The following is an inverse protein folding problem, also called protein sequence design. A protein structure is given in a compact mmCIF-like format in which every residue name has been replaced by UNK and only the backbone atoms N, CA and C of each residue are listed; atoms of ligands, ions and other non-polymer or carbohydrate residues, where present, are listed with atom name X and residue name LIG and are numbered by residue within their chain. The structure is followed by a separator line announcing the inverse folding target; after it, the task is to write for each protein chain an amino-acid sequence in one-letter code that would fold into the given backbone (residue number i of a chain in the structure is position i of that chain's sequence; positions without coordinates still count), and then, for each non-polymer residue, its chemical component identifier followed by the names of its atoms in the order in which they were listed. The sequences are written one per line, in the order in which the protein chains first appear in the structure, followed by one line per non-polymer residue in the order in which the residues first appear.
data_IF_472172355708
#
_entry.id   IF_472172355708
#
_cell.length_a   1.000
_cell.length_b   1.000
_cell.length_c   1.000
_cell.angle_alpha   90.00
_cell.angle_beta   90.00
_cell.angle_gamma   90.00
#
_symmetry.space_group_name_H-M   'P 1'
#
loop_
_entity.id
_entity.type
_entity.pdbx_description
1 polymer ?
#
# COMPACT_ATOMS: atom_id res chain seq x y z
N UNK A 1 22.02 15.75 7.63
CA UNK A 1 22.80 17.05 9.14
C UNK A 1 22.60 18.24 8.55
N UNK A 2 24.00 18.28 7.66
CA UNK A 2 24.66 19.50 6.50
C UNK A 2 23.66 19.90 5.90
N UNK A 3 22.77 19.92 5.48
CA UNK A 3 21.71 19.99 4.10
C UNK A 3 20.71 21.50 5.24
N UNK A 4 20.34 21.07 6.47
CA UNK A 4 19.71 21.74 7.40
C UNK A 4 20.44 22.67 7.66
N UNK A 5 21.97 22.66 8.30
CA UNK A 5 22.47 24.40 8.51
C UNK A 5 22.99 24.60 7.51
N UNK A 6 22.87 24.10 5.57
CA UNK A 6 22.86 25.33 4.96
C UNK A 6 21.66 26.24 4.44
N UNK A 7 20.83 25.67 4.78
CA UNK A 7 19.52 26.17 4.50
C UNK A 7 19.13 27.02 5.58
N UNK A 8 19.79 26.74 6.82
CA UNK A 8 19.42 27.54 7.99
C UNK A 8 20.59 29.32 7.84
N UNK A 9 21.70 28.77 7.20
CA UNK A 9 22.41 30.03 6.75
C UNK A 9 21.69 30.78 5.62
N UNK A 10 21.57 29.89 4.64
CA UNK A 10 20.84 30.52 3.46
C UNK A 10 19.52 32.02 3.76
N UNK A 11 18.76 30.66 4.44
CA UNK A 11 17.92 31.93 5.40
C UNK A 11 18.19 32.93 6.10
N UNK A 12 18.92 32.97 6.71
CA UNK A 12 19.62 33.87 7.40
C UNK A 12 20.69 34.81 6.41
N UNK A 13 21.30 34.64 5.74
CA UNK A 13 21.50 35.52 4.82
C UNK A 13 20.42 36.28 3.82
N UNK A 14 19.70 35.76 3.41
CA UNK A 14 17.80 35.90 2.88
C UNK A 14 17.67 37.41 3.63
N UNK A 15 17.51 36.90 5.18
CA UNK A 15 16.47 37.81 5.87
C UNK A 15 18.20 38.79 6.24
N UNK A 16 19.29 39.14 6.30
CA UNK A 16 20.30 40.18 6.29
C UNK A 16 19.79 41.32 4.88
N UNK A 17 19.72 40.36 3.54
CA UNK A 17 19.48 41.01 2.85
C UNK A 17 18.23 41.98 2.70
N UNK A 18 17.15 41.06 3.21
CA UNK A 18 15.91 41.85 3.12
C UNK A 18 15.66 43.20 3.71
N UNK A 19 16.51 43.32 4.99
CA UNK A 19 16.50 44.48 5.44
C UNK A 19 17.33 45.58 4.88
N UNK A 20 18.67 45.05 4.75
CA UNK A 20 19.43 45.93 4.19
C UNK A 20 18.92 46.72 2.85
N UNK A 21 18.21 45.87 1.93
CA UNK A 21 17.26 46.09 0.64
C UNK A 21 16.44 47.10 1.32
N UNK A 22 15.19 47.17 2.17
CA UNK A 22 14.39 48.06 3.18
C UNK A 22 15.12 49.02 4.36
N UNK A 23 16.22 49.12 4.38
CA UNK A 23 16.93 50.46 5.17
C UNK A 23 17.53 51.49 3.61
N UNK A 24 17.64 50.85 2.39
CA UNK A 24 17.87 51.40 1.64
C UNK A 24 16.44 52.04 1.08
N UNK A 25 15.80 51.39 0.65
CA UNK A 25 14.64 52.23 0.34
C UNK A 25 13.88 53.26 0.84
N UNK A 26 13.91 52.67 2.33
CA UNK A 26 13.37 54.11 3.80
C UNK A 26 14.33 54.72 3.50
N UNK A 27 15.45 55.61 2.72
CA UNK A 27 16.21 56.54 2.85
C UNK A 27 15.80 57.21 1.16
N UNK A 28 15.92 56.45 0.58
CA UNK A 28 15.67 56.78 -0.97
C UNK A 28 13.88 56.98 -1.21
N UNK A 29 13.87 58.34 -0.87
CA UNK A 29 12.30 59.60 -1.05
C UNK A 29 11.74 59.60 -2.07
N UNK A 30 12.03 58.39 -3.53
CA UNK A 30 11.63 58.49 -4.64
C UNK A 30 11.14 57.49 -4.60
N UNK A 31 10.75 56.69 -4.18
CA UNK A 31 9.72 55.33 -4.18
C UNK A 31 8.51 55.37 -3.90
N UNK A 32 7.58 54.92 -4.83
CA UNK A 32 6.34 54.84 -4.86
C UNK A 32 6.17 53.79 -3.60
N UNK A 33 5.90 54.07 -2.01
CA UNK A 33 6.33 53.37 -1.14
C UNK A 33 4.65 52.40 -1.14
N UNK A 34 4.03 52.91 -1.75
CA UNK A 34 2.39 52.56 -2.05
C UNK A 34 2.56 51.19 -3.22
N UNK A 35 3.13 51.15 -3.72
CA UNK A 35 3.21 49.85 -4.56
C UNK A 35 4.13 48.86 -4.19
N UNK A 36 4.98 49.08 -3.43
CA UNK A 36 5.63 48.23 -3.28
C UNK A 36 5.31 47.59 -1.48
N UNK A 37 4.05 48.32 -0.38
CA UNK A 37 3.55 47.81 0.44
C UNK A 37 2.44 46.92 0.02
N UNK A 38 2.80 45.86 -0.55
CA UNK A 38 2.07 44.55 -0.90
C UNK A 38 1.21 44.51 0.26
N UNK A 39 -0.34 44.90 0.55
CA UNK A 39 -1.08 44.90 1.95
C UNK A 39 -0.14 43.28 2.64
N UNK A 40 -0.09 43.63 3.97
CA UNK A 40 0.11 42.66 5.18
C UNK A 40 -0.66 40.84 4.64
N UNK A 41 -2.16 41.83 4.11
CA UNK A 41 -2.66 40.72 3.84
C UNK A 41 -1.81 39.23 2.63
N UNK A 42 -1.10 40.21 1.33
CA UNK A 42 -0.87 39.34 0.70
C UNK A 42 0.20 38.67 1.14
N UNK A 43 1.24 38.86 2.20
CA UNK A 43 2.49 37.90 2.86
C UNK A 43 1.61 36.64 3.59
N UNK A 44 0.50 37.47 4.82
CA UNK A 44 -0.34 36.38 5.37
C UNK A 44 -1.03 35.22 4.31
N UNK A 45 -1.54 35.71 3.32
CA UNK A 45 -1.74 34.71 2.31
C UNK A 45 -0.50 33.75 1.79
N UNK A 46 0.30 34.25 1.39
CA UNK A 46 1.30 33.65 0.89
C UNK A 46 2.20 33.05 2.12
N UNK A 47 2.03 33.36 3.55
CA UNK A 47 2.39 32.14 4.57
C UNK A 47 1.29 31.09 4.76
N UNK A 48 -0.01 31.48 4.86
CA UNK A 48 -0.61 30.13 4.60
C UNK A 48 -0.45 29.18 3.90
N UNK A 49 -0.42 29.66 2.06
CA UNK A 49 -0.39 28.75 1.56
C UNK A 49 1.54 27.81 1.71
N UNK A 50 2.01 28.39 2.67
CA UNK A 50 3.39 28.08 2.76
C UNK A 50 3.11 26.79 3.79
N UNK A 51 2.43 26.98 4.65
CA UNK A 51 2.00 26.46 6.02
C UNK A 51 1.53 25.62 5.59
N UNK A 52 0.73 25.13 4.31
CA UNK A 52 -0.42 24.07 3.95
C UNK A 52 1.00 23.21 3.19
N UNK A 53 1.73 23.77 2.23
CA UNK A 53 2.41 23.12 1.28
C UNK A 53 3.64 22.19 2.17
N UNK A 54 4.29 22.24 4.07
CA UNK A 54 4.66 21.92 4.94
C UNK A 54 4.14 21.02 5.24
N UNK A 55 2.50 21.21 5.77
CA UNK A 55 1.93 20.37 6.33
C UNK A 55 1.45 19.15 5.39
N UNK A 56 1.48 18.78 4.18
CA UNK A 56 0.67 18.47 2.48
C UNK A 56 2.80 17.52 2.64
N UNK A 57 3.51 18.21 2.91
CA UNK A 57 4.82 17.38 2.56
C UNK A 57 5.62 16.60 3.94
N UNK A 58 5.29 17.01 5.10
CA UNK A 58 4.86 16.29 6.27
C UNK A 58 3.90 15.22 6.19
N UNK A 59 2.89 15.02 5.78
CA UNK A 59 1.99 13.68 5.28
C UNK A 59 2.55 13.13 5.11
N UNK A 60 3.18 13.46 3.45
CA UNK A 60 3.78 12.69 2.64
C UNK A 60 4.71 11.92 2.87
N UNK A 61 5.68 12.90 3.85
CA UNK A 61 6.74 12.48 4.16
C UNK A 61 6.70 10.70 5.16
N UNK A 62 5.54 11.07 6.10
CA UNK A 62 4.79 10.33 7.04
C UNK A 62 4.30 9.10 6.25
N UNK A 63 3.86 9.05 5.13
CA UNK A 63 3.39 8.22 4.61
C UNK A 63 4.67 6.69 4.06
N UNK A 64 5.93 6.88 4.19
CA UNK A 64 7.32 6.25 4.61
C UNK A 64 7.55 5.77 3.06
N UNK A 65 8.45 5.19 2.53
CA UNK A 65 8.46 4.63 1.09
C UNK A 65 8.55 2.97 1.49
N UNK A 66 7.81 2.75 0.26
CA UNK A 66 7.99 1.54 -0.46
C UNK A 66 9.06 1.08 -1.27
N UNK A 67 10.00 0.27 -0.63
CA UNK A 67 11.13 -0.67 -0.68
C UNK A 67 10.73 -1.12 -2.47
N UNK A 68 9.19 -1.69 -2.20
CA UNK A 68 8.99 -2.24 -3.43
C UNK A 68 8.88 -1.82 -4.88
N UNK A 69 8.51 -0.52 -4.54
CA UNK A 69 8.47 0.70 -5.55
C UNK A 69 9.15 0.87 -5.86
N UNK A 70 10.66 0.64 -5.32
CA UNK A 70 11.90 1.63 -5.81
C UNK A 70 12.48 0.51 -6.48
N UNK A 71 12.42 -0.77 -6.20
CA UNK A 71 12.84 -1.67 -6.86
C UNK A 71 12.50 -2.14 -8.00
N UNK A 72 11.14 -1.72 -7.96
CA UNK A 72 10.30 -1.28 -9.57
C UNK A 72 10.70 -0.71 -10.49
N UNK A 73 10.91 0.91 -10.08
CA UNK A 73 11.61 2.00 -10.95
C UNK A 73 13.29 1.57 -10.89
N UNK A 74 13.66 1.05 -9.87
CA UNK A 74 15.00 0.55 -10.40
C UNK A 74 15.31 -0.14 -11.76
N UNK A 75 14.76 -1.67 -11.38
CA UNK A 75 14.27 -2.51 -12.22
C UNK A 75 13.79 -1.81 -13.68
N UNK A 76 13.19 -0.64 -13.71
CA UNK A 76 12.83 0.21 -15.13
C UNK A 76 14.04 0.94 -14.88
N UNK A 77 14.26 1.84 -14.83
CA UNK A 77 15.51 2.45 -14.80
C UNK A 77 17.28 1.85 -15.71
N UNK A 78 17.07 -0.04 -14.77
CA UNK A 78 18.31 -0.85 -15.42
C UNK A 78 18.15 -1.31 -16.61
N UNK A 79 16.62 -1.45 -17.20
CA UNK A 79 16.83 -1.66 -18.79
C UNK A 79 17.04 -0.60 -19.62
N UNK A 80 17.60 -1.78 -20.58
CA UNK A 80 18.20 -0.67 -21.54
C UNK A 80 16.63 -0.01 -22.88
N UNK A 81 16.07 -0.82 -22.89
CA UNK A 81 14.35 -0.39 -23.56
C UNK A 81 13.93 0.63 -22.41
N UNK A 82 14.34 0.71 -21.54
CA UNK A 82 13.32 1.99 -20.84
C UNK A 82 13.78 3.30 -21.12
N UNK A 83 14.91 3.52 -20.28
CA UNK A 83 15.79 4.58 -20.03
C UNK A 83 17.25 4.53 -20.37
N UNK A 84 17.58 3.62 -20.66
CA UNK A 84 18.79 3.44 -21.64
C UNK A 84 20.18 3.63 -20.46
N UNK A 85 19.67 2.73 -19.61
CA UNK A 85 20.58 2.48 -18.22
C UNK A 85 20.99 3.63 -17.43
N UNK A 86 19.80 4.54 -17.44
CA UNK A 86 19.99 5.58 -16.29
C UNK A 86 20.81 5.48 -15.20
N UNK A 87 20.46 4.39 -14.66
CA UNK A 87 20.81 3.93 -13.36
C UNK A 87 22.55 3.42 -13.34
N UNK A 88 23.16 3.96 -14.12
CA UNK A 88 24.72 3.82 -14.52
C UNK A 88 25.11 5.19 -14.34
N UNK A 89 24.07 6.21 -14.73
CA UNK A 89 25.24 7.52 -14.67
C UNK A 89 24.50 8.59 -13.86
N UNK A 90 24.52 10.22 -13.75
CA UNK A 90 24.62 10.91 -12.45
C UNK A 90 23.16 10.36 -11.18
N UNK A 91 22.08 10.03 -12.06
CA UNK A 91 20.98 9.14 -10.80
C UNK A 91 21.25 7.94 -9.96
N UNK A 92 22.16 7.68 -10.52
CA UNK A 92 22.52 6.38 -9.24
C UNK A 92 22.57 6.93 -7.91
N UNK A 93 22.87 8.11 -7.44
CA UNK A 93 23.22 8.56 -6.23
C UNK A 93 21.55 8.49 -5.68
N UNK A 94 20.82 9.04 -6.27
CA UNK A 94 19.24 9.06 -5.98
C UNK A 94 18.46 7.87 -5.93
N UNK A 95 18.60 6.90 -7.03
CA UNK A 95 18.13 5.76 -7.30
C UNK A 95 18.48 4.40 -6.66
N UNK A 96 19.80 4.68 -6.28
CA UNK A 96 20.49 3.33 -6.14
C UNK A 96 21.51 3.10 -7.39
N UNK A 97 21.98 2.10 -6.91
CA UNK A 97 22.97 1.23 -8.11
C UNK A 97 22.23 0.18 -8.32
N UNK A 98 23.12 -0.37 -9.68
CA UNK A 98 22.73 -1.94 -10.11
C UNK A 98 23.77 -3.06 -9.03
N UNK A 99 24.52 -2.41 -8.33
CA UNK A 99 25.57 -2.81 -7.38
C UNK A 99 25.20 -3.02 -5.73
N UNK A 100 24.97 -1.45 -6.09
CA UNK A 100 24.13 -1.00 -4.30
C UNK A 100 22.85 -0.51 -4.71
N UNK A 101 21.33 -1.33 -4.42
CA UNK A 101 20.58 -1.20 -5.26
C UNK A 101 19.65 -1.08 -3.66
N UNK A 102 20.38 -0.89 -2.47
CA UNK A 102 19.53 -0.59 -1.35
C UNK A 102 20.35 0.97 -1.19
N UNK A 103 21.27 1.47 -1.93
CA UNK A 103 22.17 3.03 -1.71
C UNK A 103 21.45 4.15 -2.04
N UNK A 104 20.29 3.80 -2.36
CA UNK A 104 18.99 5.13 -2.80
C UNK A 104 18.96 6.34 -1.61
N UNK A 105 18.37 7.27 -1.90
CA UNK A 105 18.49 8.30 -0.92
C UNK A 105 17.61 8.13 0.05
N UNK A 106 17.60 8.27 1.75
CA UNK A 106 16.93 8.80 2.78
C UNK A 106 15.62 9.38 2.42
N UNK A 107 15.48 10.27 1.56
CA UNK A 107 14.71 11.58 1.21
C UNK A 107 13.76 10.93 0.46
N UNK A 108 13.83 9.73 -0.57
CA UNK A 108 12.87 9.33 -1.32
C UNK A 108 11.49 9.72 -0.57
N UNK A 109 10.32 10.36 -1.34
CA UNK A 109 8.93 10.10 -0.90
C UNK A 109 7.89 9.82 -2.09
N UNK A 110 7.21 9.01 -2.11
CA UNK A 110 6.12 8.47 -2.72
C UNK A 110 5.24 9.86 -2.83
N UNK A 111 4.47 10.47 -3.27
CA UNK A 111 3.59 11.17 -3.68
C UNK A 111 2.49 10.66 -3.80
N UNK A 112 2.22 9.39 -4.17
CA UNK A 112 1.11 8.48 -4.44
C UNK A 112 1.37 7.34 -3.14
N UNK A 113 1.08 7.35 -1.78
CA UNK A 113 1.51 6.17 -1.35
C UNK A 113 0.31 4.81 -1.91
N UNK A 114 1.20 4.14 -2.19
CA UNK A 114 1.11 2.54 -2.74
C UNK A 114 -0.36 2.38 -1.56
N UNK A 115 -1.44 1.86 -1.96
CA UNK A 115 -2.43 1.55 -1.21
C UNK A 115 -2.15 0.24 -0.52
N UNK A 116 -1.85 0.45 0.94
CA UNK A 116 -0.92 -0.18 2.01
C UNK A 116 -1.53 -1.86 1.75
N UNK A 117 -0.84 -2.21 1.34
CA UNK A 117 -1.54 -3.94 0.74
C UNK A 117 -1.03 -4.50 1.92
N UNK A 118 -2.21 -5.38 2.71
CA UNK A 118 -1.48 -5.74 4.25
C UNK A 118 -0.38 -7.13 3.91
N UNK A 119 0.14 -7.64 4.85
CA UNK A 119 1.88 -8.43 4.68
C UNK A 119 1.45 -9.39 4.20
N UNK A 120 0.17 -10.21 4.17
CA UNK A 120 -0.22 -11.07 3.56
C UNK A 120 -0.51 -10.85 1.75
N UNK A 121 -1.37 -9.78 1.55
CA UNK A 121 -1.44 -9.72 -0.18
C UNK A 121 -0.56 -9.42 -0.64
N UNK A 122 0.14 -8.71 -0.36
CA UNK A 122 2.28 -8.88 -0.46
C UNK A 122 2.67 -10.35 -0.85
N UNK A 123 2.63 -10.95 -0.15
CA UNK A 123 2.88 -12.16 0.33
C UNK A 123 2.15 -12.83 -0.79
N UNK A 124 0.72 -13.03 -0.71
CA UNK A 124 0.13 -13.80 -1.85
C UNK A 124 0.37 -13.08 -3.39
N UNK A 125 0.27 -11.49 -3.65
CA UNK A 125 0.76 -11.77 -4.93
C UNK A 125 2.62 -11.83 -5.05
N UNK A 126 3.24 -11.65 -4.33
CA UNK A 126 4.57 -11.87 -4.65
C UNK A 126 4.97 -13.44 -5.36
N UNK A 127 4.15 -14.10 -3.94
CA UNK A 127 4.75 -15.58 -4.45
C UNK A 127 3.51 -16.44 -5.03
N UNK A 128 2.08 -16.50 -4.71
CA UNK A 128 1.34 -17.44 -5.24
C UNK A 128 0.65 -16.47 -6.59
N UNK A 129 0.48 -15.55 -6.89
CA UNK A 129 0.20 -15.06 -7.93
C UNK A 129 1.17 -15.23 -9.19
N UNK A 130 2.39 -14.42 -8.96
CA UNK A 130 3.92 -14.73 -9.80
C UNK A 130 3.80 -16.30 -10.08
N UNK A 131 3.82 -17.10 -9.05
CA UNK A 131 3.91 -19.04 -9.58
C UNK A 131 2.84 -18.97 -10.34
N UNK A 132 1.46 -18.89 -10.17
CA UNK A 132 0.35 -19.22 -10.71
C UNK A 132 0.35 -18.80 -12.30
N UNK A 133 0.90 -18.00 -12.41
CA UNK A 133 0.67 -17.06 -13.59
C UNK A 133 1.85 -17.76 -14.35
N UNK A 134 3.53 -18.16 -14.02
CA UNK A 134 4.10 -18.61 -14.60
C UNK A 134 4.25 -20.28 -14.79
N UNK A 135 3.35 -21.23 -13.73
CA UNK A 135 2.83 -22.35 -13.82
C UNK A 135 1.60 -22.62 -15.42
N UNK A 136 1.13 -21.69 -14.97
CA UNK A 136 -0.77 -21.73 -16.39
C UNK A 136 0.13 -21.11 -17.35
N UNK A 137 0.78 -20.81 -17.68
CA UNK A 137 1.55 -19.92 -19.49
C UNK A 137 0.09 -18.89 -19.85
N UNK A 138 -0.33 -18.44 -19.23
CA UNK A 138 -1.57 -17.73 -19.57
C UNK A 138 -0.86 -16.32 -20.11
N UNK A 139 -0.95 -16.71 -21.63
CA UNK A 139 -0.18 -15.88 -22.54
C UNK A 139 -1.69 -15.03 -23.11
N UNK A 140 -2.85 -14.91 -21.38
CA UNK A 140 -3.47 -13.91 -21.98
C UNK A 140 -3.28 -12.36 -22.29
N UNK A 141 -2.40 -11.70 -22.06
CA UNK A 141 -2.02 -10.20 -22.34
C UNK A 141 -0.80 -10.30 -23.15
N UNK A 142 -1.50 -9.43 -24.35
CA UNK A 142 -0.34 -9.31 -25.30
C UNK A 142 0.61 -8.18 -24.50
N UNK A 143 1.62 -8.15 -25.22
CA UNK A 143 2.76 -7.32 -24.12
C UNK A 143 2.36 -5.75 -24.72
N UNK A 144 2.30 -4.98 -23.32
CA UNK A 144 2.53 -3.24 -24.35
C UNK A 144 3.36 -3.44 -24.92
N UNK A 145 3.37 -2.25 -26.01
CA UNK A 145 4.54 -1.34 -26.72
C UNK A 145 5.76 -1.43 -25.96
N UNK A 146 5.76 -1.30 -25.29
CA UNK A 146 7.39 -1.36 -24.31
C UNK A 146 7.97 -2.87 -24.03
N UNK A 147 7.38 -4.22 -23.90
CA UNK A 147 7.15 -5.30 -23.41
C UNK A 147 7.05 -5.34 -21.88
N UNK A 148 6.66 -4.39 -21.70
CA UNK A 148 6.36 -4.46 -20.02
C UNK A 148 4.79 -4.91 -19.82
N UNK A 149 4.43 -6.26 -18.82
CA UNK A 149 2.84 -6.33 -18.89
C UNK A 149 2.52 -5.46 -16.88
N UNK A 150 2.20 -4.29 -17.57
CA UNK A 150 1.19 -3.72 -16.50
C UNK A 150 0.30 -4.54 -16.07
N UNK A 151 -0.21 -4.98 -14.86
CA UNK A 151 -1.38 -5.56 -14.44
C UNK A 151 -1.73 -4.28 -13.39
N UNK A 152 -3.15 -4.42 -14.20
CA UNK A 152 -4.17 -3.21 -13.37
C UNK A 152 -4.22 -3.43 -12.36
N UNK A 153 -3.85 -3.01 -11.15
CA UNK A 153 -4.17 -3.72 -9.54
C UNK A 153 -5.68 -3.67 -9.35
N UNK A 154 -6.49 -3.50 -10.22
CA UNK A 154 -8.33 -3.52 -10.14
C UNK A 154 -8.51 -4.58 -10.39
N UNK A 155 -7.46 -5.24 -11.60
CA UNK A 155 -7.91 -6.72 -12.12
C UNK A 155 -7.64 -7.56 -11.69
N UNK A 156 -6.31 -7.40 -10.47
CA UNK A 156 -5.51 -8.36 -10.10
C UNK A 156 -6.33 -8.25 -8.71
N UNK A 157 -7.01 -7.88 -7.95
CA UNK A 157 -7.89 -7.29 -7.08
C UNK A 157 -9.10 -8.00 -6.87
N UNK A 158 -9.26 -7.72 -8.34
CA UNK A 158 -10.62 -8.70 -8.85
C UNK A 158 -10.52 -10.19 -8.69
N UNK A 159 -9.78 -10.85 -9.45
CA UNK A 159 -9.56 -12.22 -9.42
C UNK A 159 -8.73 -12.40 -7.95
N UNK A 160 -8.30 -11.73 -6.95
CA UNK A 160 -7.82 -12.52 -6.09
C UNK A 160 -8.76 -12.58 -4.79
N UNK A 161 -10.31 -12.17 -5.27
CA UNK A 161 -11.26 -12.06 -4.62
C UNK A 161 -12.33 -12.94 -5.05
N UNK A 162 -11.48 -13.39 -6.56
CA UNK A 162 -12.49 -14.48 -7.19
C UNK A 162 -12.20 -15.70 -6.54
N UNK A 163 -10.85 -15.90 -6.70
CA UNK A 163 -10.20 -17.06 -5.43
C UNK A 163 -10.36 -17.00 -4.57
N UNK A 164 -10.43 -15.96 -3.51
CA UNK A 164 -10.47 -15.98 -2.11
C UNK A 164 -11.87 -16.39 -1.60
N UNK A 165 -12.90 -16.22 -2.41
CA UNK A 165 -14.13 -16.66 -2.58
C UNK A 165 -14.52 -18.25 -3.15
N UNK A 166 -13.53 -18.52 -4.30
CA UNK A 166 -13.27 -19.96 -4.45
C UNK A 166 -13.23 -20.81 -3.27
N UNK A 167 -12.30 -19.99 -2.62
CA UNK A 167 -11.53 -21.20 -1.50
C UNK A 167 -12.48 -21.10 -0.73
N UNK A 168 -13.30 -20.20 0.39
CA UNK A 168 -14.09 -19.96 1.02
C UNK A 168 -15.12 -20.55 0.81
N UNK A 169 -15.69 -20.95 -0.72
CA UNK A 169 -16.68 -21.69 -0.29
C UNK A 169 -16.33 -23.06 -0.77
N UNK A 170 -15.42 -23.40 -1.30
CA UNK A 170 -15.01 -25.01 -1.05
C UNK A 170 -14.65 -25.46 0.31
N UNK A 171 -13.61 -24.36 1.31
CA UNK A 171 -13.98 -24.48 2.81
C UNK A 171 -15.35 -25.02 3.15
N UNK A 172 -16.32 -24.04 3.03
CA UNK A 172 -17.71 -24.99 3.54
C UNK A 172 -17.92 -25.67 3.39
N UNK A 173 -17.82 -26.90 2.01
CA UNK A 173 -18.38 -27.56 1.14
C UNK A 173 -17.16 -28.72 2.25
N UNK A 174 -16.11 -28.87 2.34
CA UNK A 174 -15.01 -29.81 2.68
C UNK A 174 -15.62 -29.58 3.86
N UNK A 175 -16.04 -28.56 5.40
CA UNK A 175 -16.74 -28.82 6.68
C UNK A 175 -17.66 -29.33 6.47
N UNK A 176 -18.75 -28.98 5.84
CA UNK A 176 -20.35 -29.65 5.49
C UNK A 176 -19.69 -31.55 5.51
N UNK A 177 -18.63 -31.95 4.43
CA UNK A 177 -18.23 -33.33 3.84
C UNK A 177 -17.73 -34.08 5.37
N UNK A 178 -17.14 -33.13 5.83
CA UNK A 178 -15.98 -33.56 6.81
C UNK A 178 -17.08 -33.87 8.29
N UNK A 179 -18.21 -33.09 8.53
CA UNK A 179 -19.12 -33.18 9.71
C UNK A 179 -20.21 -34.39 9.64
N UNK A 180 -20.46 -34.63 8.43
CA UNK A 180 -21.45 -35.79 7.85
C UNK A 180 -20.31 -37.20 8.15
N UNK A 181 -18.98 -36.93 7.67
CA UNK A 181 -18.46 -38.28 8.23
C UNK A 181 -18.41 -39.01 9.68
N UNK A 182 -18.36 -37.56 10.44
CA UNK A 182 -18.02 -37.80 11.86
C UNK A 182 -19.19 -38.22 12.72
N UNK A 183 -18.65 -39.94 12.85
CA UNK A 183 -19.53 -40.49 13.66
C UNK A 183 -19.97 -40.40 15.19
N UNK A 184 -18.94 -39.88 15.63
CA UNK A 184 -18.99 -39.32 17.54
C UNK A 184 -19.28 -38.01 17.30
N UNK A 185 -19.53 -37.49 18.67
CA UNK A 185 -19.86 -35.97 18.45
C UNK A 185 -18.96 -34.98 19.19
N UNK A 186 -17.85 -36.28 19.64
CA UNK A 186 -16.54 -35.48 20.21
C UNK A 186 -16.06 -35.25 19.01
N UNK A 187 -15.47 -35.81 18.08
CA UNK A 187 -15.07 -35.87 16.55
C UNK A 187 -15.61 -34.65 15.77
N UNK A 188 -16.72 -34.58 16.17
CA UNK A 188 -17.90 -33.65 15.24
C UNK A 188 -17.22 -32.24 16.07
N UNK A 189 -16.85 -32.13 17.15
CA UNK A 189 -16.42 -30.78 18.24
C UNK A 189 -15.33 -30.35 17.31
N UNK A 190 -14.53 -31.42 17.25
CA UNK A 190 -13.10 -30.89 17.02
C UNK A 190 -12.94 -30.60 15.68
N UNK A 191 -13.19 -31.34 14.86
CA UNK A 191 -13.52 -30.63 13.65
C UNK A 191 -13.40 -29.16 13.19
N UNK A 192 -15.23 -28.74 13.85
CA UNK A 192 -15.62 -27.38 14.24
C UNK A 192 -14.70 -26.54 14.72
N UNK A 193 -13.79 -27.01 15.85
CA UNK A 193 -12.69 -25.91 16.38
C UNK A 193 -11.73 -25.86 15.08
N UNK A 194 -10.74 -27.35 14.44
CA UNK A 194 -10.25 -26.86 13.48
C UNK A 194 -10.64 -26.01 12.27
N UNK A 195 -11.76 -25.92 11.50
CA UNK A 195 -12.31 -25.24 10.82
C UNK A 195 -12.27 -23.52 11.04
N UNK A 196 -12.84 -23.51 12.44
CA UNK A 196 -13.04 -21.83 12.77
C UNK A 196 -11.71 -21.24 12.61
N UNK A 197 -10.67 -22.12 13.54
CA UNK A 197 -9.22 -22.00 13.70
C UNK A 197 -8.69 -21.40 12.12
N UNK A 198 -8.58 -22.32 11.09
CA UNK A 198 -8.48 -22.35 9.81
C UNK A 198 -8.59 -20.78 9.16
N UNK A 199 -10.23 -20.98 9.13
CA UNK A 199 -11.14 -19.74 9.04
C UNK A 199 -10.93 -18.68 9.48
N UNK A 200 -10.50 -18.41 10.85
CA UNK A 200 -10.31 -17.14 11.47
C UNK A 200 -8.47 -16.82 11.42
N UNK A 201 -7.45 -17.87 10.92
CA UNK A 201 -6.39 -17.43 10.51
C UNK A 201 -6.63 -16.74 8.63
N UNK A 202 -7.24 -17.43 7.47
CA UNK A 202 -7.72 -17.12 6.37
C UNK A 202 -8.30 -15.97 6.45
N UNK A 203 -9.40 -15.24 7.54
CA UNK A 203 -9.73 -13.90 7.89
C UNK A 203 -8.81 -12.36 8.03
N UNK A 204 -7.62 -13.10 9.17
CA UNK A 204 -6.61 -12.31 9.50
C UNK A 204 -5.52 -12.00 8.52
N UNK A 205 -5.28 -13.20 7.66
CA UNK A 205 -4.59 -13.07 6.66
C UNK A 205 -5.51 -12.26 4.97
N UNK A 206 -6.32 -12.16 4.86
CA UNK A 206 -7.12 -11.05 4.33
C UNK A 206 -7.43 -9.94 4.18
N UNK A 207 -7.40 -9.44 5.66
CA UNK A 207 -7.39 -7.95 6.03
C UNK A 207 -8.64 -7.34 5.00
N UNK A 208 -9.47 -7.74 4.95
CA UNK A 208 -10.23 -7.87 3.76
C UNK A 208 -12.07 -7.02 4.14
N UNK A 209 -12.70 -6.14 4.27
CA UNK A 209 -13.78 -5.88 5.19
C UNK A 209 -14.71 -6.29 4.30
N UNK A 210 -14.16 -6.89 3.05
CA UNK A 210 -15.31 -7.83 2.09
C UNK A 210 -15.89 -8.94 2.55
N UNK A 211 -15.01 -9.51 3.80
CA UNK A 211 -15.21 -10.76 4.55
C UNK A 211 -16.66 -10.98 5.24
N UNK A 212 -17.15 -9.89 5.83
CA UNK A 212 -18.50 -9.84 6.53
C UNK A 212 -19.24 -10.88 6.42
N UNK A 213 -20.06 -10.68 5.11
CA UNK A 213 -20.94 -11.37 4.56
C UNK A 213 -21.11 -13.16 4.76
N UNK A 214 -19.44 -13.81 4.00
CA UNK A 214 -19.07 -15.07 4.54
C UNK A 214 -18.84 -15.25 5.82
N UNK A 215 -18.42 -14.54 7.01
CA UNK A 215 -18.65 -14.82 8.03
C UNK A 215 -19.72 -15.45 8.58
N UNK A 216 -20.63 -14.52 8.53
CA UNK A 216 -21.97 -14.79 8.67
C UNK A 216 -22.81 -16.27 8.41
N UNK A 217 -22.53 -16.41 7.13
CA UNK A 217 -23.19 -17.39 6.35
C UNK A 217 -22.24 -18.88 7.21
N UNK A 218 -21.12 -18.87 7.36
CA UNK A 218 -20.72 -19.78 7.77
C UNK A 218 -20.58 -20.03 9.64
N UNK A 219 -20.86 -19.07 9.68
CA UNK A 219 -21.24 -19.06 11.19
C UNK A 219 -22.86 -19.72 11.25
N UNK A 220 -23.44 -18.97 10.52
CA UNK A 220 -25.03 -19.91 10.08
C UNK A 220 -25.01 -21.17 9.98
N UNK A 221 -24.30 -21.38 9.09
CA UNK A 221 -24.60 -22.98 8.76
C UNK A 221 -24.07 -24.02 10.01
N UNK A 222 -22.73 -23.41 10.34
CA UNK A 222 -22.40 -24.03 11.93
C UNK A 222 -23.38 -24.30 12.87
N UNK A 223 -23.89 -23.33 13.16
CA UNK A 223 -24.95 -23.19 13.81
C UNK A 223 -26.15 -24.13 13.67
N UNK A 224 -26.71 -24.06 12.34
CA UNK A 224 -27.62 -25.00 12.22
C UNK A 224 -27.48 -26.10 11.71
N UNK A 225 -26.23 -26.65 11.83
CA UNK A 225 -25.49 -28.30 11.45
C UNK A 225 -25.82 -28.76 13.26
N UNK A 226 -25.68 -27.58 13.98
CA UNK A 226 -24.91 -28.38 15.35
C UNK A 226 -26.22 -28.44 16.13
N UNK A 227 -27.03 -27.35 15.80
CA UNK A 227 -28.50 -27.91 16.35
C UNK A 227 -29.37 -28.74 16.03
N UNK A 228 -29.10 -29.50 14.52
CA UNK A 228 -30.15 -30.66 13.98
C UNK A 228 -29.16 -31.70 14.54
N UNK A 229 -27.93 -31.88 14.63
CA UNK A 229 -27.03 -32.89 15.48
C UNK A 229 -27.79 -33.56 17.38
N UNK A 230 -28.00 -32.28 17.81
CA UNK A 230 -28.81 -32.54 18.83
C UNK A 230 -30.06 -33.05 19.15
N UNK A 231 -31.28 -32.56 18.46
CA UNK A 231 -32.23 -33.34 17.88
C UNK A 231 -32.13 -34.41 18.03
N UNK A 232 -31.36 -35.03 17.01
CA UNK A 232 -31.09 -36.27 16.17
C UNK A 232 -30.40 -37.58 17.56
N UNK A 233 -29.58 -36.99 18.38
CA UNK A 233 -29.27 -37.57 19.37
C UNK A 233 -30.22 -37.96 20.76
N UNK A 234 -31.39 -37.06 20.80
CA UNK A 234 -32.88 -37.38 21.71
C UNK A 234 -33.76 -37.90 21.42
N UNK A 235 -33.98 -38.41 19.98
CA UNK A 235 -34.79 -39.86 19.16
C UNK A 235 -34.58 -40.75 20.04
N UNK A 236 -33.21 -41.07 19.88
CA UNK A 236 -32.64 -42.66 20.15
C UNK A 236 -32.37 -42.97 21.66
N UNK A 237 -33.10 -42.11 22.37
CA UNK A 237 -32.78 -42.37 23.75
C UNK A 237 -34.15 -42.91 24.02
N UNK A 238 -35.15 -42.87 23.93
CA UNK A 238 -36.81 -42.97 24.15
C UNK A 238 -37.04 -44.64 23.65
#
# INVERSE_FOLDING_TARGET
MRNLLYLQHELQALEIRLLEAECRDSRSGQGDESSYAKDFSYLKLSAETSEDALLRNRALAACGRDVYQIKQIQSFLARPDGCDLALSGVDSHIWGSIEDPDGYISDLIAIFPARREGPFARYFIERIVTRFFHLLHFRWKRPDPDGLHSYRTETLSGIASAIANAVASLLVYIAIVCLNVARSAADQLIHVCIFIAVFSFCLAAFDSEKFGVPIATFAGVLGTLITNNHDNTTVHHE
#
